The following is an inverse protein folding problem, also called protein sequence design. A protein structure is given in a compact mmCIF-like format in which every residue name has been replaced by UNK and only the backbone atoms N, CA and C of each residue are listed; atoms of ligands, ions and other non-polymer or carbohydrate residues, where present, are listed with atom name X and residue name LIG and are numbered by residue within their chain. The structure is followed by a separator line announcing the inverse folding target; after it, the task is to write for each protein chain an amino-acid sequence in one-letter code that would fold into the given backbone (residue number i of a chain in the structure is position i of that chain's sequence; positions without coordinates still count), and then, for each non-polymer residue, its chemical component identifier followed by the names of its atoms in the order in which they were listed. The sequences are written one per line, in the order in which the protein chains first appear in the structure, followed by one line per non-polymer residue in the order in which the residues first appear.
data_IF_012722280710
#
_entry.id   IF_012722280710
#
_cell.length_a   1.000
_cell.length_b   1.000
_cell.length_c   1.000
_cell.angle_alpha   90.00
_cell.angle_beta   90.00
_cell.angle_gamma   90.00
#
_symmetry.space_group_name_H-M   'P 1'
#
loop_
_entity.id
_entity.type
_entity.pdbx_description
1 polymer ?
#
# COMPACT_ATOMS: atom_id res chain seq x y z
N UNK A 1 7.29 -10.28 -7.43
CA UNK A 1 5.82 -10.06 -7.55
C UNK A 1 5.39 -10.82 -6.08
N UNK A 2 5.84 -10.04 -5.29
CA UNK A 2 5.29 -10.73 -3.27
C UNK A 2 5.18 -9.66 -2.47
N UNK A 3 5.35 -8.64 -3.09
CA UNK A 3 5.58 -7.57 -1.92
C UNK A 3 4.76 -6.70 -1.46
N UNK A 4 3.32 -6.86 -2.39
CA UNK A 4 2.45 -5.84 -2.06
C UNK A 4 1.07 -7.05 -2.35
N UNK A 5 1.45 -8.32 -2.63
CA UNK A 5 0.41 -9.42 -2.56
C UNK A 5 -1.31 -8.52 -3.21
N UNK A 6 -0.75 -8.62 -4.41
CA UNK A 6 -1.86 -7.74 -5.43
C UNK A 6 -2.76 -8.29 -6.41
N UNK A 7 -2.54 -10.14 -6.82
CA UNK A 7 -3.24 -10.73 -7.12
C UNK A 7 -4.55 -10.95 -6.16
N UNK A 8 -5.23 -9.91 -5.89
CA UNK A 8 -6.76 -10.13 -5.37
C UNK A 8 -7.47 -9.15 -5.67
N UNK A 9 -8.58 -8.84 -5.70
CA UNK A 9 -9.79 -7.97 -5.66
C UNK A 9 -9.89 -6.91 -5.52
N UNK A 10 -8.92 -5.87 -5.34
CA UNK A 10 -8.52 -5.11 -4.51
C UNK A 10 -8.70 -3.48 -4.76
N UNK A 11 -9.40 -3.47 -6.71
CA UNK A 11 -9.34 -2.38 -6.92
C UNK A 11 -9.92 -1.60 -7.17
N UNK A 12 -11.79 -2.05 -7.10
CA UNK A 12 -12.91 -1.02 -7.35
C UNK A 12 -12.76 -0.10 -6.13
N UNK A 13 -12.07 -0.57 -5.21
CA UNK A 13 -12.03 0.63 -4.35
C UNK A 13 -11.47 2.12 -4.36
N UNK A 14 -10.44 1.91 -5.25
CA UNK A 14 -9.68 2.86 -5.64
C UNK A 14 -10.15 3.91 -7.27
N UNK A 15 -11.36 3.04 -7.73
CA UNK A 15 -11.47 3.79 -9.15
C UNK A 15 -12.40 5.20 -8.70
N UNK A 16 -12.49 5.79 -7.76
CA UNK A 16 -12.83 6.89 -7.10
C UNK A 16 -12.02 7.42 -5.97
N UNK A 17 -12.01 9.02 -6.46
CA UNK A 17 -11.52 9.08 -4.81
C UNK A 17 -10.06 9.47 -4.66
N UNK A 18 -9.54 8.99 -5.59
CA UNK A 18 -7.89 8.35 -5.71
C UNK A 18 -7.39 7.03 -5.40
N UNK A 19 -6.03 6.42 -5.97
CA UNK A 19 -5.35 5.36 -5.83
C UNK A 19 -3.99 5.59 -4.65
N UNK A 20 -3.90 6.87 -3.75
CA UNK A 20 -3.27 7.30 -3.18
C UNK A 20 -3.69 7.91 -1.68
N UNK A 21 -2.90 7.68 -0.54
CA UNK A 21 -2.69 9.11 0.47
C UNK A 21 -4.39 8.83 1.33
N UNK A 22 -5.33 7.56 1.13
CA UNK A 22 -6.51 7.10 1.45
C UNK A 22 -6.62 6.49 2.58
N UNK A 23 -7.04 7.20 3.84
CA UNK A 23 -6.27 6.65 5.11
C UNK A 23 -8.08 5.63 5.36
N UNK A 24 -9.04 5.46 4.73
CA UNK A 24 -10.18 5.12 4.16
C UNK A 24 -10.06 3.88 3.61
N UNK A 25 -9.20 3.06 3.48
CA UNK A 25 -8.78 2.01 2.78
C UNK A 25 -7.75 0.91 2.96
N UNK A 26 -7.76 0.32 3.02
CA UNK A 26 -6.80 -0.99 3.65
C UNK A 26 -5.74 -1.53 2.19
N UNK A 27 -5.44 -0.60 1.75
CA UNK A 27 -3.94 -1.11 0.06
C UNK A 27 -2.60 -0.99 1.12
N UNK A 28 -2.14 -2.42 0.09
CA UNK A 28 -0.82 -2.77 0.25
C UNK A 28 0.41 -1.68 0.21
N UNK A 29 0.21 -0.44 -1.02
CA UNK A 29 1.32 0.18 -1.53
C UNK A 29 1.24 2.15 -0.06
N UNK A 30 0.10 1.51 0.78
CA UNK A 30 0.24 2.99 1.25
C UNK A 30 1.12 2.17 3.02
N UNK A 31 1.23 1.35 3.31
CA UNK A 31 2.21 0.58 4.48
C UNK A 31 3.30 1.13 4.62
N UNK A 32 3.82 1.84 5.50
CA UNK A 32 5.38 1.99 5.87
C UNK A 32 5.44 0.96 6.86
N UNK A 33 5.42 0.22 6.36
CA UNK A 33 5.75 -1.28 7.70
C UNK A 33 7.42 -1.56 7.19
N UNK A 34 8.31 -0.75 5.93
CA UNK A 34 9.84 -0.70 5.63
C UNK A 34 10.37 0.14 6.14
N UNK A 35 9.54 1.46 6.74
CA UNK A 35 10.53 2.26 7.56
C UNK A 35 11.82 1.93 8.19
N UNK A 36 11.02 1.19 9.56
CA UNK A 36 12.19 1.29 10.23
C UNK A 36 13.45 -0.09 9.66
N UNK A 37 13.33 -0.68 8.36
CA UNK A 37 14.23 -1.77 7.74
C UNK A 37 15.18 -0.54 7.13
N UNK A 38 14.36 0.66 6.68
CA UNK A 38 15.49 1.38 5.90
C UNK A 38 16.13 2.81 6.76
N UNK A 39 15.91 2.96 7.85
CA UNK A 39 16.18 3.98 9.17
C UNK A 39 17.76 3.29 9.41
N UNK A 40 17.93 1.18 9.43
CA UNK A 40 18.89 1.04 9.29
C UNK A 40 19.87 0.68 8.59
N UNK A 41 19.98 1.54 7.24
CA UNK A 41 20.76 1.31 6.24
C UNK A 41 20.56 3.17 6.54
N UNK A 42 20.95 4.06 7.28
CA UNK A 42 20.89 5.41 6.94
C UNK A 42 22.40 5.58 7.96
#
# INVERSE_FOLDING_TARGET
MKMLDLRRPIYKQTAAYGHFGRNDIDVPWEKTDKVEMLKKYM
#
